data_IF_588125325710
#
_entry.id   IF_588125325710
#
_cell.length_a   1.000
_cell.length_b   1.000
_cell.length_c   1.000
_cell.angle_alpha   90.00
_cell.angle_beta   90.00
_cell.angle_gamma   90.00
#
_symmetry.space_group_name_H-M   'P 1'
#
loop_
_entity.id
_entity.type
_entity.pdbx_description
1 polymer ?
#
# COMPACT_ATOMS: atom_id res chain seq x y z
N UNK A 1 -21.71 -76.27 -13.02
CA UNK A 1 -21.94 -75.31 -12.34
C UNK A 1 -21.09 -74.45 -11.45
N UNK A 2 -19.62 -75.59 -10.87
CA UNK A 2 -17.90 -74.69 -10.11
C UNK A 2 -17.25 -73.95 -11.12
N UNK A 3 -17.32 -74.75 -12.59
CA UNK A 3 -16.63 -73.66 -13.65
C UNK A 3 -17.02 -72.83 -13.84
N UNK A 4 -17.95 -72.42 -13.74
CA UNK A 4 -18.68 -70.92 -13.79
C UNK A 4 -19.21 -70.13 -12.98
N UNK A 5 -18.92 -70.49 -11.88
CA UNK A 5 -18.59 -69.75 -10.14
C UNK A 5 -17.05 -69.40 -10.12
N UNK A 6 -16.41 -70.37 -10.25
CA UNK A 6 -14.95 -69.66 -10.75
C UNK A 6 -14.53 -68.79 -11.65
N UNK A 7 -14.89 -68.55 -12.63
CA UNK A 7 -15.07 -67.73 -13.68
C UNK A 7 -15.51 -66.70 -13.08
N UNK A 8 -16.78 -66.85 -12.38
CA UNK A 8 -17.62 -65.50 -11.97
C UNK A 8 -16.88 -64.59 -10.66
N UNK A 9 -15.77 -65.36 -9.54
CA UNK A 9 -14.87 -65.04 -8.74
C UNK A 9 -13.74 -64.41 -9.15
N UNK A 10 -13.27 -65.16 -10.28
CA UNK A 10 -12.02 -64.60 -11.13
C UNK A 10 -12.62 -63.42 -11.74
N UNK A 11 -13.72 -63.08 -12.58
CA UNK A 11 -13.56 -61.93 -12.86
C UNK A 11 -14.11 -61.10 -11.60
N UNK A 12 -14.40 -60.87 -10.72
CA UNK A 12 -15.09 -60.04 -9.47
C UNK A 12 -13.68 -59.64 -9.13
N UNK A 13 -12.64 -60.53 -8.59
CA UNK A 13 -11.15 -60.38 -8.33
C UNK A 13 -10.25 -59.16 -9.28
N UNK A 14 -10.85 -59.48 -10.86
CA UNK A 14 -10.31 -58.90 -11.66
C UNK A 14 -10.67 -57.39 -11.90
N UNK A 15 -11.78 -57.35 -11.60
CA UNK A 15 -12.30 -55.98 -11.15
C UNK A 15 -11.74 -55.01 -9.92
N UNK A 16 -12.06 -55.89 -8.76
CA UNK A 16 -11.32 -55.42 -7.78
C UNK A 16 -10.19 -54.96 -7.96
N UNK A 17 -9.03 -55.57 -8.58
CA UNK A 17 -7.56 -55.09 -9.06
C UNK A 17 -7.52 -53.64 -9.45
N UNK A 18 -8.53 -53.82 -10.54
CA UNK A 18 -8.86 -52.66 -11.55
C UNK A 18 -8.82 -51.55 -10.69
N UNK A 19 -10.10 -51.71 -10.00
CA UNK A 19 -10.67 -50.51 -9.04
C UNK A 19 -9.08 -50.08 -7.98
N UNK A 20 -8.63 -50.96 -8.03
CA UNK A 20 -7.57 -50.69 -6.75
C UNK A 20 -6.60 -49.67 -7.55
N UNK A 21 -5.92 -49.84 -8.59
CA UNK A 21 -5.00 -49.65 -9.49
C UNK A 21 -5.41 -48.34 -10.31
N UNK A 22 -6.69 -48.42 -10.45
CA UNK A 22 -7.55 -46.57 -10.97
C UNK A 22 -7.09 -46.02 -9.87
N UNK A 23 -7.60 -45.90 -8.80
CA UNK A 23 -7.49 -45.65 -7.23
C UNK A 23 -5.99 -44.76 -7.82
N UNK A 24 -5.11 -45.80 -7.48
CA UNK A 24 -3.75 -45.38 -7.23
C UNK A 24 -3.36 -44.41 -8.73
N UNK A 25 -3.54 -45.19 -9.34
CA UNK A 25 -3.57 -44.28 -10.24
C UNK A 25 -3.71 -42.68 -10.73
N UNK A 26 -4.95 -42.53 -9.71
CA UNK A 26 -6.19 -41.47 -10.00
C UNK A 26 -5.10 -40.69 -8.51
N UNK A 27 -4.95 -41.16 -7.63
CA UNK A 27 -4.19 -40.25 -6.42
C UNK A 27 -2.47 -40.19 -6.61
N UNK A 28 -1.59 -41.03 -7.86
CA UNK A 28 -0.51 -40.35 -8.55
C UNK A 28 -0.66 -39.36 -9.00
N UNK A 29 -1.81 -39.29 -10.49
CA UNK A 29 -1.72 -38.20 -11.28
C UNK A 29 -2.07 -36.55 -10.29
N UNK A 30 -3.03 -37.09 -9.29
CA UNK A 30 -3.08 -36.02 -8.63
C UNK A 30 -2.32 -35.58 -7.56
N UNK A 31 -1.34 -36.29 -7.05
CA UNK A 31 -0.20 -36.22 -6.25
C UNK A 31 1.06 -35.26 -7.22
N UNK A 32 1.00 -35.74 -8.94
CA UNK A 32 1.72 -34.77 -9.81
C UNK A 32 1.40 -33.58 -10.10
N UNK A 33 -0.05 -33.60 -10.61
CA UNK A 33 -0.68 -32.20 -10.34
C UNK A 33 -0.48 -31.10 -9.34
N UNK A 34 -0.64 -31.37 -8.09
CA UNK A 34 -0.24 -30.99 -6.76
C UNK A 34 0.82 -30.38 -6.70
N UNK A 35 2.11 -30.91 -6.79
CA UNK A 35 3.19 -30.70 -7.10
C UNK A 35 3.94 -30.46 -7.73
N UNK A 36 3.24 -30.20 -9.09
CA UNK A 36 3.63 -29.08 -10.15
C UNK A 36 2.63 -27.55 -9.81
N UNK A 37 2.01 -27.44 -9.19
CA UNK A 37 1.16 -26.58 -8.95
C UNK A 37 1.97 -25.95 -8.24
N UNK A 38 2.37 -26.45 -6.94
CA UNK A 38 3.07 -26.20 -5.80
C UNK A 38 4.64 -25.45 -6.37
N UNK A 39 4.91 -26.04 -7.23
CA UNK A 39 6.19 -25.63 -7.72
C UNK A 39 6.22 -24.47 -8.60
N UNK A 40 5.06 -24.22 -9.32
CA UNK A 40 5.20 -22.89 -10.26
C UNK A 40 4.35 -22.06 -9.25
N UNK A 41 3.52 -22.26 -8.57
CA UNK A 41 3.04 -21.06 -7.66
C UNK A 41 4.24 -20.49 -6.46
N UNK A 42 5.07 -21.39 -5.76
CA UNK A 42 6.49 -21.26 -5.21
C UNK A 42 7.17 -20.38 -5.89
N UNK A 43 7.71 -20.76 -7.02
CA UNK A 43 8.33 -19.85 -8.60
C UNK A 43 8.22 -18.50 -8.64
N UNK A 44 6.73 -18.04 -8.58
CA UNK A 44 6.21 -16.99 -7.85
C UNK A 44 6.35 -16.34 -6.82
N UNK A 45 6.62 -17.05 -6.09
CA UNK A 45 6.78 -16.24 -4.96
C UNK A 45 5.65 -16.59 -4.11
N UNK A 46 4.51 -17.07 -4.17
CA UNK A 46 2.85 -17.64 -3.93
C UNK A 46 2.78 -18.97 -3.39
N UNK A 47 2.57 -18.88 -2.18
CA UNK A 47 1.77 -20.22 -1.22
C UNK A 47 1.04 -20.27 -0.85
N UNK A 48 -0.09 -21.35 -1.23
CA UNK A 48 -1.20 -21.68 -0.53
C UNK A 48 -0.81 -22.16 0.28
N UNK A 49 -2.07 -21.26 1.28
CA UNK A 49 -2.46 -21.63 2.99
C UNK A 49 -2.33 -23.29 3.21
N UNK A 50 -3.04 -23.88 2.17
CA UNK A 50 -3.21 -25.18 2.40
C UNK A 50 -1.87 -26.63 2.50
N UNK A 51 -0.91 -25.42 1.58
CA UNK A 51 -0.05 -26.48 1.80
C UNK A 51 1.43 -25.96 3.48
N UNK A 52 0.76 -25.14 4.38
CA UNK A 52 1.77 -24.48 5.25
C UNK A 52 0.80 -24.85 6.92
N UNK A 53 1.96 -25.06 7.65
CA UNK A 53 1.32 -25.94 8.88
C UNK A 53 1.58 -24.25 9.74
N UNK A 54 0.52 -23.84 9.62
CA UNK A 54 0.01 -22.41 10.32
C UNK A 54 0.28 -22.31 11.48
N UNK A 55 -0.05 -23.17 12.22
CA UNK A 55 0.03 -23.48 13.55
C UNK A 55 1.20 -23.46 14.42
N UNK A 56 1.74 -24.38 13.55
CA UNK A 56 3.55 -24.51 13.74
C UNK A 56 4.06 -23.12 13.49
N UNK A 57 4.03 -22.45 12.18
CA UNK A 57 4.70 -21.47 11.62
C UNK A 57 4.52 -20.24 12.98
N UNK A 58 3.53 -20.21 13.31
CA UNK A 58 2.62 -18.63 14.27
C UNK A 58 3.71 -19.05 15.21
N UNK A 59 3.74 -20.61 16.13
CA UNK A 59 4.78 -20.62 17.35
C UNK A 59 5.98 -20.60 16.91
N UNK A 60 6.51 -20.76 16.43
CA UNK A 60 7.99 -20.30 15.79
C UNK A 60 8.04 -19.11 15.28
N UNK A 61 6.91 -18.64 14.98
CA UNK A 61 7.41 -17.04 15.11
C UNK A 61 7.20 -16.54 16.67
N UNK A 62 6.25 -16.88 17.37
CA UNK A 62 6.76 -16.71 18.91
C UNK A 62 7.62 -16.68 19.70
N UNK A 63 8.22 -17.75 19.47
CA UNK A 63 9.93 -18.57 20.06
C UNK A 63 10.80 -17.25 19.27
N UNK A 64 10.92 -16.93 18.23
CA UNK A 64 11.96 -16.31 17.36
C UNK A 64 11.36 -15.20 17.56
N UNK A 65 10.40 -14.19 17.98
CA UNK A 65 9.81 -13.03 18.67
C UNK A 65 10.26 -13.02 20.53
N UNK A 66 10.52 -13.81 21.33
CA UNK A 66 10.59 -14.22 22.37
C UNK A 66 12.38 -14.05 22.89
N UNK A 67 12.94 -14.22 21.27
CA UNK A 67 14.77 -14.37 21.58
C UNK A 67 15.10 -12.82 20.81
N UNK A 68 14.26 -11.61 20.05
CA UNK A 68 14.39 -10.61 19.80
C UNK A 68 15.00 -9.67 20.51
N UNK A 69 16.24 -9.05 20.31
CA UNK A 69 16.81 -7.99 21.11
C UNK A 69 15.97 -6.77 21.13
N UNK A 70 16.08 -6.10 22.53
CA UNK A 70 15.53 -4.88 22.30
C UNK A 70 15.62 -4.08 21.53
N UNK A 71 14.20 -3.73 20.80
CA UNK A 71 13.71 -2.66 19.80
C UNK A 71 13.86 -3.02 18.54
N UNK A 72 14.17 -4.91 18.29
CA UNK A 72 13.58 -5.47 17.27
C UNK A 72 12.40 -6.27 17.28
N UNK A 73 11.36 -5.81 16.37
CA UNK A 73 10.00 -6.55 16.55
C UNK A 73 9.75 -6.88 14.84
N UNK A 74 8.58 -7.67 15.14
CA UNK A 74 7.48 -8.20 13.65
C UNK A 74 6.99 -7.03 13.52
N UNK A 75 6.36 -6.71 12.02
CA UNK A 75 5.46 -5.30 11.62
C UNK A 75 4.97 -6.15 11.66
N UNK A 76 3.74 -6.78 12.23
CA UNK A 76 2.39 -7.56 11.81
C UNK A 76 2.35 -8.24 13.89
N UNK A 77 0.92 -8.70 13.91
CA UNK A 77 0.68 -9.19 15.25
C UNK A 77 0.79 -10.74 15.16
N UNK A 78 1.61 -11.41 15.76
CA UNK A 78 1.52 -13.15 15.16
C UNK A 78 0.43 -14.06 16.32
N UNK A 79 -0.36 -13.98 15.44
CA UNK A 79 -1.77 -14.36 15.68
C UNK A 79 -2.37 -15.10 14.49
N UNK A 80 -3.07 -16.16 14.62
CA UNK A 80 -3.24 -17.26 13.75
C UNK A 80 -4.46 -16.52 12.62
N UNK A 81 -5.25 -16.05 13.49
CA UNK A 81 -6.28 -15.50 12.86
C UNK A 81 -5.97 -14.04 12.00
N UNK A 82 -4.50 -13.44 12.00
CA UNK A 82 -4.12 -12.15 11.30
C UNK A 82 -2.88 -13.30 10.06
N UNK A 83 -2.78 -14.01 9.94
CA UNK A 83 -2.78 -15.15 8.86
C UNK A 83 -2.40 -13.93 7.53
N UNK A 84 -3.60 -13.74 7.10
CA UNK A 84 -3.62 -12.54 6.15
C UNK A 84 -2.97 -11.48 5.83
N UNK A 85 -2.44 -10.99 6.85
CA UNK A 85 -1.60 -9.54 7.12
C UNK A 85 -0.29 -10.20 7.52
N UNK A 86 0.18 -11.47 8.13
CA UNK A 86 1.27 -11.80 7.97
C UNK A 86 1.81 -12.47 6.52
N UNK A 87 0.94 -12.90 5.67
CA UNK A 87 1.18 -13.18 4.78
C UNK A 87 2.15 -12.32 4.05
N UNK A 88 1.55 -10.67 3.84
CA UNK A 88 1.74 -9.52 3.21
C UNK A 88 3.47 -9.64 3.49
N UNK A 89 3.91 -9.63 4.36
CA UNK A 89 5.41 -9.98 5.04
C UNK A 89 6.37 -10.79 4.66
N UNK A 90 6.28 -11.83 3.86
CA UNK A 90 6.45 -13.38 3.89
C UNK A 90 7.15 -13.40 2.40
N UNK A 91 8.33 -13.26 2.13
CA UNK A 91 9.15 -13.91 1.25
C UNK A 91 9.12 -15.34 1.07
N UNK A 92 8.37 -15.78 0.29
CA UNK A 92 8.57 -17.33 -0.17
C UNK A 92 10.12 -17.73 -1.00
N UNK A 93 10.42 -18.62 -0.51
CA UNK A 93 11.55 -19.44 -1.66
C UNK A 93 11.62 -20.90 -1.84
N UNK A 94 11.89 -22.15 -2.80
CA UNK A 94 11.87 -22.93 -2.70
C UNK A 94 13.12 -23.15 -3.22
N UNK A 95 13.73 -24.44 -3.09
CA UNK A 95 14.61 -25.10 -4.05
C UNK A 95 14.96 -26.90 -3.60
N UNK A 96 15.33 -27.06 -4.51
CA UNK A 96 15.51 -29.15 -4.48
C UNK A 96 16.58 -29.47 -4.16
N UNK A 97 17.03 -30.26 -2.93
CA UNK A 97 18.25 -31.37 -3.06
C UNK A 97 17.93 -32.23 -2.50
N UNK A 98 18.83 -33.20 -3.22
CA UNK A 98 18.42 -35.30 -2.96
C UNK A 98 17.07 -35.27 -3.44
N UNK A 99 16.18 -34.69 -4.18
CA UNK A 99 14.87 -35.00 -4.70
C UNK A 99 13.72 -34.31 -3.71
N UNK A 100 13.92 -34.17 -2.94
CA UNK A 100 13.25 -32.95 -1.48
C UNK A 100 13.43 -31.41 -1.65
N UNK A 101 11.76 -31.29 -2.04
CA UNK A 101 11.60 -29.71 -2.04
C UNK A 101 11.58 -29.09 -0.66
N UNK A 102 12.37 -27.93 -0.79
CA UNK A 102 12.85 -27.40 0.63
C UNK A 102 11.98 -26.11 -0.02
N UNK A 103 10.99 -25.37 1.21
CA UNK A 103 10.13 -24.22 1.34
C UNK A 103 10.88 -23.19 2.73
N UNK A 104 11.55 -22.03 2.16
CA UNK A 104 11.86 -21.03 2.76
C UNK A 104 11.04 -19.89 3.20
N UNK A 105 10.56 -19.83 4.29
CA UNK A 105 9.78 -18.40 4.75
C UNK A 105 10.88 -17.17 5.16
N UNK A 106 10.79 -16.19 4.57
CA UNK A 106 11.51 -15.38 5.26
C UNK A 106 10.32 -14.33 5.79
N UNK A 107 10.23 -13.55 7.44
CA UNK A 107 9.75 -12.82 7.36
C UNK A 107 10.37 -11.36 8.07
N UNK A 108 10.57 -10.15 7.55
CA UNK A 108 11.09 -9.03 8.09
C UNK A 108 11.20 -8.92 9.34
N UNK A 109 12.28 -8.12 9.89
CA UNK A 109 12.43 -7.85 11.52
C UNK A 109 12.96 -6.33 11.54
N UNK A 110 11.89 -5.52 11.94
CA UNK A 110 11.85 -4.06 11.63
C UNK A 110 12.94 -3.19 13.64
N UNK A 111 13.58 -2.52 13.33
CA UNK A 111 13.84 -1.51 14.11
C UNK A 111 13.32 -0.07 14.22
N UNK A 112 13.09 0.45 15.69
CA UNK A 112 12.77 1.57 15.68
C UNK A 112 13.91 2.71 15.51
N UNK A 113 13.84 4.28 15.00
CA UNK A 113 12.68 4.68 15.37
C UNK A 113 11.79 4.51 13.95
N UNK A 114 10.38 4.44 14.09
CA UNK A 114 9.76 5.02 12.84
C UNK A 114 9.72 6.43 12.24
N UNK A 115 9.46 6.50 11.07
CA UNK A 115 9.34 8.07 10.46
C UNK A 115 8.01 7.84 10.08
N UNK A 116 7.59 9.49 10.15
CA UNK A 116 6.65 10.17 9.40
C UNK A 116 7.04 10.60 8.30
N UNK A 117 6.57 9.85 7.02
CA UNK A 117 5.93 10.05 6.07
C UNK A 117 5.59 11.90 5.85
N UNK A 118 6.04 12.44 5.16
CA UNK A 118 5.79 14.36 4.95
C UNK A 118 5.54 14.07 3.33
N UNK A 119 5.13 14.40 2.48
CA UNK A 119 4.03 15.03 1.49
C UNK A 119 4.24 16.28 0.93
N UNK A 120 5.44 16.88 0.68
CA UNK A 120 5.68 18.30 0.62
C UNK A 120 4.84 18.65 -0.88
N UNK A 121 4.22 19.54 -0.95
CA UNK A 121 3.46 20.43 -1.93
C UNK A 121 4.01 22.23 -2.12
N UNK A 122 4.25 22.44 -3.28
CA UNK A 122 4.37 24.07 -3.04
C UNK A 122 2.73 24.66 -3.37
N UNK A 123 2.33 25.84 -2.13
CA UNK A 123 1.50 26.62 -2.17
C UNK A 123 2.04 28.05 -2.70
N UNK A 124 1.73 28.30 -3.78
CA UNK A 124 2.00 29.71 -4.62
C UNK A 124 1.60 30.80 -3.46
N UNK A 125 2.39 31.94 -3.42
CA UNK A 125 1.78 32.93 -3.03
C UNK A 125 1.61 34.60 -3.27
N UNK A 126 0.60 35.24 -3.98
CA UNK A 126 0.68 36.32 -4.48
C UNK A 126 1.44 37.43 -3.98
N UNK A 127 2.67 37.61 -4.99
CA UNK A 127 3.43 38.57 -4.52
C UNK A 127 3.01 39.80 -5.07
N UNK A 128 3.29 40.57 -6.43
CA UNK A 128 2.68 42.08 -7.20
C UNK A 128 2.78 41.41 -8.74
N UNK A 129 2.18 42.12 -9.01
CA UNK A 129 1.80 42.26 -10.92
C UNK A 129 1.37 40.92 -11.38
N UNK A 130 0.16 40.08 -10.71
CA UNK A 130 -0.09 38.92 -11.19
C UNK A 130 1.37 37.74 -10.97
N UNK A 131 2.03 38.07 -10.40
CA UNK A 131 3.17 36.94 -10.16
C UNK A 131 3.01 36.32 -8.58
N UNK A 132 2.59 35.15 -8.45
CA UNK A 132 2.57 34.19 -7.70
C UNK A 132 4.35 33.77 -7.22
N UNK A 133 4.52 33.94 -6.30
CA UNK A 133 5.80 33.11 -5.45
C UNK A 133 5.49 31.48 -4.37
N UNK A 134 6.47 31.04 -4.86
CA UNK A 134 6.48 29.56 -4.29
C UNK A 134 7.99 28.90 -3.90
N UNK A 135 7.85 28.36 -3.00
CA UNK A 135 9.08 27.81 -2.59
C UNK A 135 9.21 26.14 -3.47
N UNK A 136 10.18 26.07 -4.30
CA UNK A 136 10.32 24.93 -4.98
C UNK A 136 10.66 23.64 -4.41
N UNK A 137 10.00 22.41 -4.34
CA UNK A 137 10.33 21.17 -3.87
C UNK A 137 10.91 20.69 -4.92
N UNK A 138 12.12 20.18 -4.30
CA UNK A 138 13.21 19.51 -4.18
C UNK A 138 12.93 17.94 -4.28
N UNK A 139 12.07 17.87 -2.69
CA UNK A 139 12.46 16.36 -1.83
C UNK A 139 10.67 16.17 -2.11
N UNK A 140 9.84 15.64 -3.11
CA UNK A 140 8.25 16.03 -2.30
C UNK A 140 8.23 14.95 -1.04
N UNK A 141 8.95 13.67 -1.10
CA UNK A 141 8.58 12.83 0.08
C UNK A 141 9.89 12.74 0.80
N UNK A 142 9.27 13.06 2.40
CA UNK A 142 10.54 12.74 3.10
C UNK A 142 9.86 12.16 4.56
N UNK A 143 10.80 11.66 5.06
CA UNK A 143 10.65 10.98 6.31
C UNK A 143 11.32 11.19 7.77
N UNK A 144 10.76 11.69 8.74
CA UNK A 144 11.68 12.48 9.65
C UNK A 144 10.95 11.54 10.90
N UNK A 145 11.93 11.15 11.59
CA UNK A 145 11.69 10.51 12.85
C UNK A 145 11.11 11.37 14.08
N UNK A 146 10.57 10.41 14.99
CA UNK A 146 9.42 11.43 15.99
C UNK A 146 9.88 12.79 16.63
N UNK A 147 11.47 12.30 16.53
CA UNK A 147 12.02 13.43 17.67
C UNK A 147 13.24 14.81 16.96
N UNK A 148 12.64 14.28 15.09
CA UNK A 148 13.05 15.67 14.06
C UNK A 148 14.91 15.40 13.97
N UNK A 149 15.69 14.77 14.82
CA UNK A 149 16.83 14.23 14.71
C UNK A 149 17.12 13.88 13.45
N UNK A 150 16.62 12.84 12.51
CA UNK A 150 17.11 12.16 11.80
C UNK A 150 16.03 12.47 10.40
N UNK A 151 16.19 12.03 9.48
CA UNK A 151 15.65 11.89 8.07
C UNK A 151 15.60 11.20 7.15
N UNK A 152 14.91 10.70 6.27
CA UNK A 152 15.42 10.28 4.73
C UNK A 152 14.77 11.00 3.50
N UNK A 153 14.74 10.86 2.32
CA UNK A 153 14.14 11.02 1.26
C UNK A 153 14.13 10.29 0.48
N UNK A 154 12.69 10.24 -0.04
CA UNK A 154 11.88 9.23 -0.79
C UNK A 154 11.46 9.44 -2.09
N UNK A 155 11.30 8.37 -2.67
CA UNK A 155 10.47 8.89 -3.52
C UNK A 155 8.91 8.09 -4.21
N UNK A 156 8.11 8.23 -4.81
CA UNK A 156 6.75 7.97 -4.97
C UNK A 156 7.20 6.46 -5.71
N UNK A 157 8.05 5.98 -6.10
CA UNK A 157 8.40 4.70 -6.63
C UNK A 157 9.33 3.74 -5.71
N UNK A 158 9.79 4.38 -4.68
CA UNK A 158 10.55 3.65 -3.77
C UNK A 158 9.22 3.40 -2.78
N UNK A 159 8.26 4.06 -2.12
CA UNK A 159 6.89 3.87 -1.60
C UNK A 159 6.06 2.75 -2.12
N UNK A 160 5.87 2.86 -3.76
CA UNK A 160 5.22 1.82 -3.94
C UNK A 160 5.80 0.02 -3.66
N UNK A 161 7.21 -0.13 -4.02
CA UNK A 161 7.81 -1.21 -3.54
C UNK A 161 7.95 -1.52 -1.98
N UNK A 162 6.90 -0.47 -1.19
CA UNK A 162 6.95 -0.92 0.04
C UNK A 162 5.89 -1.91 0.70
N UNK A 163 5.87 -2.51 1.71
CA UNK A 163 4.81 -3.22 1.96
C UNK A 163 3.37 -2.23 3.28
N UNK A 164 2.70 -1.82 2.18
CA UNK A 164 1.84 -0.50 2.75
C UNK A 164 0.63 -1.69 3.52
N UNK A 165 0.23 -1.28 4.77
CA UNK A 165 -0.65 -2.00 5.88
C UNK A 165 -1.89 -0.46 5.74
N UNK A 166 -2.44 -0.74 6.69
CA UNK A 166 -3.71 0.70 6.69
C UNK A 166 -3.05 2.31 7.08
N UNK A 167 -1.67 2.12 7.84
CA UNK A 167 -1.40 3.31 8.40
C UNK A 167 0.13 3.34 8.39
N UNK A 168 0.74 2.06 7.89
CA UNK A 168 2.55 2.14 7.99
C UNK A 168 2.74 1.43 6.70
N UNK A 169 4.13 1.91 6.38
CA UNK A 169 5.06 1.40 4.90
C UNK A 169 6.35 0.60 6.19
N UNK A 170 6.32 -0.85 5.35
CA UNK A 170 7.31 -1.37 5.68
C UNK A 170 8.32 -1.84 4.35
N UNK A 171 9.69 -1.15 4.42
CA UNK A 171 10.39 -1.35 3.52
C UNK A 171 11.84 -1.98 3.48
N UNK A 172 11.83 -2.85 2.72
CA UNK A 172 12.90 -3.79 3.01
C UNK A 172 14.62 -3.29 2.45
N UNK A 173 14.11 -1.94 1.85
CA UNK A 173 15.48 -0.95 0.82
C UNK A 173 15.77 -0.73 2.42
N UNK A 174 17.34 -0.40 2.58
CA UNK A 174 18.08 0.42 3.64
C UNK A 174 17.87 1.98 2.76
N UNK A 175 17.44 2.73 2.89
CA UNK A 175 17.44 4.15 3.02
C UNK A 175 18.36 4.83 3.27
N UNK A 176 19.33 5.40 2.99
CA UNK A 176 20.26 6.33 4.06
C UNK A 176 19.57 7.38 4.84
N UNK A 177 19.67 7.21 6.14
CA UNK A 177 19.14 8.59 7.56
C UNK A 177 20.64 9.53 7.70
N UNK A 178 19.85 10.38 7.26
CA UNK A 178 20.75 11.63 7.57
C UNK A 178 20.69 12.53 8.85
N UNK A 179 21.80 12.98 9.59
CA UNK A 179 21.09 14.06 10.93
C UNK A 179 20.24 15.13 10.41
N UNK A 180 19.40 15.86 10.83
CA UNK A 180 18.57 16.73 11.38
C UNK A 180 19.80 18.26 11.43
N UNK A 181 20.37 18.84 10.21
CA UNK A 181 21.46 19.88 10.57
C UNK A 181 20.79 21.27 9.57
N UNK A 182 21.90 22.31 10.02
CA UNK A 182 21.10 23.47 8.78
C UNK A 182 21.27 23.82 7.63
N UNK A 183 22.62 22.55 6.87
CA UNK A 183 22.40 22.24 5.67
C UNK A 183 21.02 21.64 4.92
N UNK A 184 19.99 20.61 6.15
CA UNK A 184 19.15 20.09 5.80
C UNK A 184 18.09 20.62 4.49
N UNK A 185 17.69 19.67 3.35
CA UNK A 185 16.95 20.18 2.36
C UNK A 185 15.75 20.92 2.81
N UNK A 186 15.51 21.82 2.10
CA UNK A 186 14.56 22.88 2.69
C UNK A 186 13.13 22.66 2.92
N UNK A 187 12.86 21.26 2.31
CA UNK A 187 11.63 20.53 2.99
C UNK A 187 11.82 20.30 4.29
N UNK A 188 12.72 19.67 4.66
CA UNK A 188 13.45 19.57 5.84
C UNK A 188 12.98 20.76 7.41
N UNK A 189 14.06 21.63 6.64
CA UNK A 189 13.77 22.89 7.50
C UNK A 189 12.60 23.64 7.33
N UNK A 190 11.44 23.39 6.71
CA UNK A 190 10.31 24.33 6.87
C UNK A 190 9.41 23.18 8.15
N UNK A 191 9.94 21.81 7.49
CA UNK A 191 9.01 21.08 8.69
C UNK A 191 9.07 21.09 9.65
N UNK A 192 10.50 20.67 10.58
CA UNK A 192 11.30 21.05 11.43
C UNK A 192 11.33 22.31 12.12
N UNK A 193 10.34 23.28 11.68
CA UNK A 193 10.57 24.93 11.70
C UNK A 193 11.95 25.27 12.16
N UNK A 194 12.79 24.77 11.54
CA UNK A 194 14.25 25.30 11.53
C UNK A 194 14.55 27.07 12.21
N UNK A 195 15.15 27.53 13.23
CA UNK A 195 15.66 28.93 13.49
C UNK A 195 17.02 29.24 12.52
N UNK A 196 16.40 29.60 11.16
CA UNK A 196 17.57 30.17 10.10
C UNK A 196 17.21 30.27 8.86
N UNK A 197 16.24 31.37 8.58
CA UNK A 197 15.87 32.03 7.34
C UNK A 197 15.96 31.47 6.15
N UNK A 198 15.30 30.00 5.64
CA UNK A 198 14.80 28.91 4.31
C UNK A 198 15.66 29.21 3.63
N UNK A 199 17.43 29.26 4.06
CA UNK A 199 18.36 29.71 3.11
C UNK A 199 18.67 28.66 2.33
N UNK A 200 18.60 27.31 2.21
CA UNK A 200 18.55 26.52 1.59
C UNK A 200 17.01 25.87 0.28
N UNK A 201 16.25 27.18 0.58
CA UNK A 201 15.09 27.19 -0.07
C UNK A 201 15.25 27.99 -1.28
N UNK A 202 15.00 27.30 -2.48
CA UNK A 202 15.19 27.81 -4.02
C UNK A 202 13.71 28.72 -4.05
N UNK A 203 13.45 29.96 -4.97
CA UNK A 203 11.86 30.35 -4.64
C UNK A 203 11.56 30.11 -6.51
N UNK A 204 10.19 29.60 -6.96
CA UNK A 204 9.74 29.89 -8.15
C UNK A 204 9.25 30.64 -8.34
N UNK A 205 8.53 31.71 -9.05
CA UNK A 205 7.61 32.47 -9.88
C UNK A 205 6.88 31.84 -10.77
N UNK A 206 5.08 31.92 -11.08
CA UNK A 206 4.35 31.68 -11.90
C UNK A 206 3.59 32.94 -12.29
N UNK A 207 3.41 33.15 -13.54
CA UNK A 207 2.18 33.90 -13.84
C UNK A 207 0.75 33.65 -14.01
N UNK A 208 -0.19 34.19 -13.49
CA UNK A 208 -1.58 34.15 -13.76
C UNK A 208 -2.54 35.25 -13.12
N UNK A 209 -3.26 35.29 -13.78
CA UNK A 209 -4.35 36.58 -14.00
C UNK A 209 -5.73 36.34 -13.09
N UNK A 210 -5.37 34.99 -12.58
CA UNK A 210 -6.88 34.46 -11.80
C UNK A 210 -6.17 33.43 -11.05
N UNK A 211 -7.04 33.01 -10.25
CA UNK A 211 -7.06 32.53 -8.61
C UNK A 211 -6.36 31.21 -9.01
N UNK A 212 -5.26 30.57 -8.12
CA UNK A 212 -4.88 29.49 -8.57
C UNK A 212 -5.71 28.19 -7.77
N UNK A 213 -5.76 27.04 -8.17
CA UNK A 213 -6.47 26.38 -7.65
C UNK A 213 -5.43 25.10 -7.29
N UNK A 214 -5.16 24.40 -6.89
CA UNK A 214 -4.55 22.95 -6.33
C UNK A 214 -5.61 21.75 -5.61
N UNK A 215 -5.51 20.60 -6.28
CA UNK A 215 -6.02 19.05 -5.83
C UNK A 215 -5.07 18.75 -4.80
N UNK A 216 -4.85 18.52 -3.68
CA UNK A 216 -4.49 18.06 -2.45
C UNK A 216 -5.01 16.49 -2.58
N UNK A 217 -4.19 15.70 -2.33
CA UNK A 217 -4.41 14.09 -1.95
C UNK A 217 -6.13 14.00 -0.45
N UNK A 218 -6.45 15.25 -0.58
CA UNK A 218 -7.24 15.12 0.48
C UNK A 218 -8.38 15.08 -0.25
N UNK A 219 -9.38 14.23 0.03
CA UNK A 219 -10.99 14.25 -0.71
C UNK A 219 -11.79 15.11 -0.99
N UNK A 220 -11.78 15.83 -1.86
CA UNK A 220 -13.19 16.99 -2.14
C UNK A 220 -12.55 18.05 -1.60
N UNK A 221 -11.14 18.43 -1.51
CA UNK A 221 -10.77 19.53 -0.95
C UNK A 221 -9.46 20.27 -2.05
N UNK A 222 -9.54 21.36 -1.91
CA UNK A 222 -8.67 22.41 -2.87
C UNK A 222 -7.96 23.38 -1.84
N UNK A 223 -6.93 23.77 -2.55
CA UNK A 223 -6.28 24.67 -1.84
C UNK A 223 -5.82 25.52 -3.18
N UNK A 224 -6.33 27.19 -2.43
CA UNK A 224 -6.74 28.35 -3.28
C UNK A 224 -5.21 29.40 -3.06
N UNK A 225 -5.16 30.05 -4.15
CA UNK A 225 -4.32 31.40 -3.93
C UNK A 225 -4.64 32.38 -4.80
N UNK A 226 -5.31 33.15 -3.87
CA UNK A 226 -6.68 34.37 -5.28
C UNK A 226 -4.95 35.81 -4.64
N UNK A 227 -5.51 36.56 -6.07
CA UNK A 227 -4.74 37.57 -6.36
C UNK A 227 -5.30 38.81 -5.48
N UNK A 228 -6.72 38.94 -5.43
CA UNK A 228 -7.96 39.89 -4.58
C UNK A 228 -8.80 38.66 -3.89
N UNK A 229 -9.89 39.69 -3.11
CA UNK A 229 -10.76 39.24 -2.72
C UNK A 229 -12.10 38.60 -3.66
N UNK A 230 -12.48 37.22 -3.67
CA UNK A 230 -13.28 37.11 -4.98
C UNK A 230 -14.35 36.13 -4.32
N UNK A 231 -15.79 37.00 -4.67
CA UNK A 231 -17.31 35.89 -4.52
C UNK A 231 -17.24 34.23 -5.19
N UNK A 232 -16.91 33.63 -4.15
CA UNK A 232 -17.55 32.07 -4.75
C UNK A 232 -18.81 31.92 -4.13
N UNK A 233 -19.19 30.91 -5.11
CA UNK A 233 -21.06 30.51 -4.89
C UNK A 233 -20.62 29.11 -4.90
N UNK A 234 -21.19 28.42 -3.84
CA UNK A 234 -21.32 26.57 -3.25
C UNK A 234 -22.50 26.58 -3.60
N UNK A 235 -23.19 25.69 -4.66
CA UNK A 235 -24.25 25.20 -4.74
C UNK A 235 -24.45 23.47 -4.81
N UNK A 236 -25.07 22.93 -3.77
CA UNK A 236 -25.51 21.72 -3.55
C UNK A 236 -26.44 20.98 -3.96
N UNK A 237 -26.92 19.78 -4.33
CA UNK A 237 -27.88 18.80 -4.73
C UNK A 237 -29.38 19.15 -3.74
N UNK A 238 -29.34 19.52 -2.72
CA UNK A 238 -30.95 20.10 -1.94
C UNK A 238 -31.00 21.85 -2.62
N UNK A 239 -30.47 21.80 -3.81
CA UNK A 239 -30.55 23.35 -4.23
C UNK A 239 -30.21 24.85 -3.37
N UNK A 240 -29.57 24.39 -2.09
CA UNK A 240 -29.37 25.71 -1.43
C UNK A 240 -27.72 26.41 -2.00
N UNK A 241 -27.46 27.86 -2.22
CA UNK A 241 -26.90 28.46 -2.12
C UNK A 241 -26.25 29.23 -1.13
N UNK A 242 -24.85 28.80 -1.19
CA UNK A 242 -24.14 29.94 0.00
C UNK A 242 -22.68 30.42 -0.78
N UNK A 243 -22.89 31.71 -0.24
CA UNK A 243 -21.55 32.67 -0.68
C UNK A 243 -20.46 32.71 0.17
N UNK A 244 -19.25 32.74 -0.32
CA UNK A 244 -18.04 32.30 0.30
C UNK A 244 -17.55 33.62 0.11
N UNK A 245 -16.56 34.43 0.61
CA UNK A 245 -15.27 35.19 0.13
C UNK A 245 -13.86 34.57 0.59
N UNK A 246 -12.85 34.25 -0.80
CA UNK A 246 -11.88 33.71 -1.05
C UNK A 246 -10.95 34.89 -1.07
N UNK A 247 -9.75 34.71 0.31
CA UNK A 247 -8.32 35.92 -0.19
C UNK A 247 -7.40 35.20 0.36
N UNK A 248 -6.19 36.16 -0.36
CA UNK A 248 -4.77 35.07 -0.13
C UNK A 248 -4.38 33.64 -0.21
N UNK A 249 -4.36 33.09 0.44
CA UNK A 249 -4.02 31.90 0.59
C UNK A 249 -4.97 30.67 1.56
N UNK A 250 -5.82 29.57 0.78
CA UNK A 250 -6.77 28.74 1.87
C UNK A 250 -7.06 28.02 1.24
N UNK A 251 -8.11 27.03 2.07
CA UNK A 251 -8.00 25.64 1.65
C UNK A 251 -9.64 25.53 2.07
N UNK A 252 -10.44 24.91 1.05
CA UNK A 252 -11.71 24.90 0.82
C UNK A 252 -12.17 23.35 1.10
N UNK A 253 -12.49 23.03 1.94
CA UNK A 253 -13.16 21.20 1.47
C UNK A 253 -14.76 21.54 1.28
N UNK A 254 -15.39 21.17 0.20
CA UNK A 254 -16.82 20.95 0.11
C UNK A 254 -17.41 19.69 0.79
N UNK A 255 -18.36 19.82 1.41
CA UNK A 255 -19.58 18.72 1.63
C UNK A 255 -20.35 17.96 0.61
N UNK A 256 -20.21 16.26 0.65
CA UNK A 256 -21.63 16.38 -0.18
C UNK A 256 -21.34 15.83 -1.98
N UNK A 257 -22.46 15.98 -2.44
CA UNK A 257 -22.49 16.59 -3.68
C UNK A 257 -22.84 18.04 -4.16
N UNK A 258 -21.79 18.87 -4.21
CA UNK A 258 -21.29 20.22 -4.17
C UNK A 258 -20.42 20.94 -5.50
N UNK A 259 -20.92 22.17 -6.15
CA UNK A 259 -20.20 22.45 -6.82
C UNK A 259 -19.50 23.62 -6.58
N UNK A 260 -18.50 24.47 -6.05
CA UNK A 260 -17.80 25.87 -6.44
C UNK A 260 -17.90 26.33 -7.31
N UNK A 261 -18.29 27.75 -7.36
CA UNK A 261 -18.39 28.37 -8.94
C UNK A 261 -17.69 29.66 -8.41
N UNK A 262 -17.09 30.12 -9.19
CA UNK A 262 -16.12 31.27 -9.18
C UNK A 262 -16.59 32.05 -10.78
N UNK A 263 -16.15 33.11 -10.98
CA UNK A 263 -15.82 33.78 -12.53
C UNK A 263 -15.10 33.06 -13.02
N UNK A 264 -13.66 32.60 -12.46
CA UNK A 264 -12.97 31.60 -13.44
C UNK A 264 -12.82 30.37 -13.51
N UNK A 265 -13.27 30.05 -12.87
CA UNK A 265 -13.53 28.28 -12.57
C UNK A 265 -14.74 27.65 -11.86
N UNK A 266 -15.03 26.18 -11.99
CA UNK A 266 -15.87 25.57 -11.36
C UNK A 266 -15.23 24.32 -10.79
N UNK A 267 -15.58 23.92 -9.53
CA UNK A 267 -14.98 23.06 -8.73
C UNK A 267 -15.89 21.85 -8.48
N UNK A 268 -15.83 20.87 -8.80
CA UNK A 268 -17.06 19.44 -8.30
C UNK A 268 -16.26 18.92 -7.49
N UNK A 269 -17.26 18.37 -6.54
CA UNK A 269 -17.00 17.25 -5.82
C UNK A 269 -17.41 15.57 -6.80
N UNK A 270 -16.66 14.87 -7.15
CA UNK A 270 -16.88 13.59 -7.86
C UNK A 270 -17.84 12.64 -7.02
N UNK A 271 -19.27 12.14 -7.83
CA UNK A 271 -19.75 11.23 -6.87
C UNK A 271 -19.53 10.11 -8.11
N UNK A 272 -19.16 8.91 -7.42
CA UNK A 272 -19.46 7.82 -8.39
C UNK A 272 -21.02 7.86 -8.25
N UNK A 273 -21.36 8.06 -10.01
CA UNK A 273 -22.65 7.95 -10.09
C UNK A 273 -23.39 6.36 -10.31
N UNK A 274 -22.45 5.79 -10.65
CA UNK A 274 -22.94 3.86 -10.46
C UNK A 274 -21.55 3.26 -10.68
N UNK A 275 -21.35 2.68 -9.50
CA UNK A 275 -20.90 1.45 -9.70
C UNK A 275 -20.93 0.40 -9.37
N UNK A 276 -21.03 -0.44 -11.06
CA UNK A 276 -22.17 -1.43 -11.22
C UNK A 276 -20.99 -3.15 -10.76
N UNK A 277 -21.35 -3.46 -9.35
CA UNK A 277 -20.84 -4.81 -8.98
C UNK A 277 -21.20 -5.83 -9.96
N UNK A 278 -20.47 -6.34 -10.76
CA UNK A 278 -20.57 -7.65 -11.56
C UNK A 278 -20.20 -8.85 -10.40
N UNK A 279 -21.28 -9.19 -9.54
CA UNK A 279 -20.63 -10.33 -9.15
C UNK A 279 -20.77 -11.56 -9.69
N UNK A 280 -19.23 -12.37 -9.85
CA UNK A 280 -19.18 -13.61 -10.70
C UNK A 280 -19.48 -14.61 -9.03
N UNK A 281 -20.47 -15.52 -9.27
CA UNK A 281 -20.52 -16.75 -8.25
C UNK A 281 -19.44 -17.59 -9.02
N UNK A 282 -18.28 -17.95 -8.37
CA UNK A 282 -17.50 -18.78 -8.34
C UNK A 282 -18.18 -20.34 -8.02
N UNK A 283 -18.54 -21.09 -8.77
CA UNK A 283 -19.26 -22.59 -8.61
C UNK A 283 -17.79 -23.24 -7.14
N UNK A 284 -18.55 -23.36 -6.08
CA UNK A 284 -18.05 -24.58 -5.35
C UNK A 284 -17.51 -25.93 -6.00
N UNK A 285 -16.00 -26.18 -6.14
CA UNK A 285 -15.54 -27.25 -6.43
C UNK A 285 -15.40 -28.38 -5.23
#
# INVERSE_FOLDING_TARGET
>A
MELQLARYTQRENLDEYSQIILTILTNLMTDVDRTEEYLVTVRKGILRTSYLPLEHIIKDLREAASQLNRGLHFPFQIKLENWHSIEKYTSVNAFVINNYIFTTLRFPIIAYPTYKIIRAMPLPMYELSNVFKFIKVIHPIIAIDKENNHYTLLRENELKECIHDITMYTCEKNFPIYQTQSDAPCEVQIFTNMPGQLRNCEYGRVLASTTLWITPTEDRTWLYSAIKNQECTITCDDGLEEKIEISKIGKIKLKGNCKLTTPDIILKTNSQLETRYIKTHLPEF
#
